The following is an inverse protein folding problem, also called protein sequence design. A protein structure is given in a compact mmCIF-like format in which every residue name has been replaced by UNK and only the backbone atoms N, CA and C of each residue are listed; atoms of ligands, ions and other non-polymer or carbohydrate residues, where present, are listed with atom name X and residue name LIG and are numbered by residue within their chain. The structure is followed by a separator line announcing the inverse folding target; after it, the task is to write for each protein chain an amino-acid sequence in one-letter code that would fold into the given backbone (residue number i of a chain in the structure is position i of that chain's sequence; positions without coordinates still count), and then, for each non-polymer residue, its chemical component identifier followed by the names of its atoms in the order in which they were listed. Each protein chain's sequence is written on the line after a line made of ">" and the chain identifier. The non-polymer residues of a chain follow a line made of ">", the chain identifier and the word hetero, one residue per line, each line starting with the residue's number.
data_IF_753831763693
#
_entry.id   IF_753831763693
#
_cell.length_a   1.000
_cell.length_b   1.000
_cell.length_c   1.000
_cell.angle_alpha   90.00
_cell.angle_beta   90.00
_cell.angle_gamma   90.00
#
_symmetry.space_group_name_H-M   'P 1'
#
loop_
_entity.id
_entity.type
_entity.pdbx_description
1 polymer ?
#
# COMPACT_ATOMS: atom_id res chain seq x y z
N UNK A 1 14.50 -20.51 5.52
CA UNK A 1 14.96 -20.17 4.54
C UNK A 1 14.40 -18.98 3.36
N UNK A 2 14.94 -17.90 3.22
CA UNK A 2 14.12 -17.75 2.19
C UNK A 2 14.55 -17.79 0.11
N UNK A 3 13.91 -17.17 -0.22
CA UNK A 3 14.41 -18.12 -2.23
C UNK A 3 13.63 -16.57 -2.47
N UNK A 4 14.84 -16.45 -3.84
CA UNK A 4 14.39 -14.64 -4.48
C UNK A 4 13.32 -15.63 -5.55
N UNK A 5 12.50 -15.00 -6.22
CA UNK A 5 11.53 -14.73 -7.19
C UNK A 5 11.43 -15.55 -7.89
N UNK A 6 12.28 -15.60 -8.78
CA UNK A 6 12.94 -16.45 -9.58
C UNK A 6 13.39 -18.23 -9.38
N UNK A 7 13.95 -18.30 -8.05
CA UNK A 7 14.46 -19.32 -7.44
C UNK A 7 13.27 -20.49 -8.01
N UNK A 8 14.35 -21.68 -9.25
CA UNK A 8 13.94 -22.44 -9.64
C UNK A 8 13.33 -24.06 -8.87
N UNK A 9 12.74 -24.50 -9.24
CA UNK A 9 11.96 -25.69 -8.51
C UNK A 9 13.46 -26.74 -7.82
N UNK A 10 14.02 -26.67 -8.60
CA UNK A 10 15.49 -27.80 -8.44
C UNK A 10 16.20 -27.14 -7.31
N UNK A 11 16.44 -25.72 -6.89
CA UNK A 11 16.85 -25.18 -5.85
C UNK A 11 15.86 -25.14 -4.84
N UNK A 12 14.42 -24.72 -4.99
CA UNK A 12 13.85 -25.39 -3.39
C UNK A 12 13.51 -26.67 -2.81
N UNK A 13 13.29 -27.72 -3.98
CA UNK A 13 13.00 -29.18 -3.48
C UNK A 13 14.34 -29.27 -3.22
N UNK A 14 15.93 -29.09 -3.43
CA UNK A 14 17.16 -29.24 -2.95
C UNK A 14 17.55 -28.56 -1.66
N UNK A 15 16.83 -27.39 -1.33
CA UNK A 15 17.17 -27.35 0.16
C UNK A 15 16.26 -27.60 0.56
N UNK A 16 14.99 -28.36 1.00
CA UNK A 16 14.12 -28.74 1.83
C UNK A 16 14.53 -30.37 1.62
N UNK A 17 15.30 -31.11 0.99
CA UNK A 17 15.58 -32.50 1.16
C UNK A 17 15.53 -32.97 2.13
N UNK A 18 16.61 -32.80 2.54
CA UNK A 18 16.62 -33.21 4.46
C UNK A 18 15.34 -33.23 5.13
N UNK A 19 14.39 -32.62 4.95
CA UNK A 19 13.04 -32.25 5.73
C UNK A 19 12.15 -33.33 4.49
N UNK A 20 12.21 -33.57 3.16
CA UNK A 20 10.78 -33.75 2.28
C UNK A 20 11.67 -35.56 2.46
N UNK A 21 12.66 -36.01 2.05
CA UNK A 21 12.95 -37.15 1.96
C UNK A 21 12.38 -38.18 3.34
N UNK A 22 12.86 -37.37 4.65
CA UNK A 22 11.98 -38.61 5.83
C UNK A 22 10.72 -38.63 5.35
N UNK A 23 10.19 -37.29 4.83
CA UNK A 23 8.14 -37.30 5.26
C UNK A 23 7.87 -38.06 3.99
N UNK A 24 8.60 -37.89 2.55
CA UNK A 24 8.32 -38.86 1.81
C UNK A 24 7.77 -40.15 1.91
N UNK A 25 9.20 -40.89 2.42
CA UNK A 25 9.47 -41.97 2.12
C UNK A 25 8.35 -42.81 3.69
N UNK A 26 7.82 -42.04 4.68
CA UNK A 26 7.34 -42.60 5.56
C UNK A 26 5.88 -42.21 5.10
N UNK A 27 5.40 -41.68 4.60
CA UNK A 27 4.06 -41.24 3.80
C UNK A 27 3.69 -42.04 2.67
N UNK A 28 4.78 -42.61 2.15
CA UNK A 28 4.52 -43.46 0.99
C UNK A 28 4.60 -42.66 -0.31
N UNK A 29 4.83 -41.29 -0.24
CA UNK A 29 4.47 -40.51 -1.31
C UNK A 29 6.00 -40.36 -2.27
N UNK A 30 5.82 -40.41 -3.87
CA UNK A 30 6.62 -40.54 -4.71
C UNK A 30 7.37 -39.29 -5.62
N UNK A 31 5.95 -38.17 -5.68
CA UNK A 31 6.75 -37.38 -6.23
C UNK A 31 6.25 -36.06 -5.53
N UNK A 32 7.50 -34.57 -5.77
CA UNK A 32 7.20 -33.87 -5.39
C UNK A 32 7.05 -32.63 -6.00
N UNK A 33 6.72 -31.44 -6.53
CA UNK A 33 7.19 -30.41 -7.30
C UNK A 33 6.73 -29.10 -6.87
N UNK A 34 7.17 -27.81 -7.27
CA UNK A 34 6.82 -26.25 -6.66
C UNK A 34 5.93 -25.68 -7.42
N UNK A 35 4.53 -25.34 -6.80
CA UNK A 35 4.13 -24.27 -7.63
C UNK A 35 4.59 -23.09 -7.22
N UNK A 36 4.79 -22.02 -8.16
CA UNK A 36 5.49 -20.73 -7.68
C UNK A 36 4.53 -19.57 -8.68
N UNK A 37 3.04 -19.14 -8.10
CA UNK A 37 2.61 -18.29 -8.07
C UNK A 37 2.49 -16.76 -8.18
N UNK A 38 3.03 -15.94 -9.20
CA UNK A 38 3.02 -14.20 -8.80
C UNK A 38 2.03 -13.78 -10.27
N UNK A 39 2.04 -12.17 -9.31
CA UNK A 39 1.60 -11.35 -10.58
C UNK A 39 2.61 -10.84 -11.77
N UNK A 40 2.14 -11.08 -12.81
CA UNK A 40 3.20 -10.35 -14.07
C UNK A 40 3.21 -11.60 -14.83
N UNK A 41 3.54 -13.16 -14.09
CA UNK A 41 4.06 -14.03 -14.89
C UNK A 41 3.22 -14.49 -16.12
N UNK A 42 4.10 -15.29 -16.68
CA UNK A 42 3.18 -16.23 -17.75
C UNK A 42 2.05 -16.60 -17.90
N UNK A 43 0.47 -17.16 -17.87
CA UNK A 43 -0.23 -18.03 -17.90
C UNK A 43 -0.77 -17.45 -16.20
N UNK A 44 -0.56 -16.57 -15.53
CA UNK A 44 -0.96 -16.72 -14.23
C UNK A 44 -2.60 -16.72 -13.92
N UNK A 45 -3.27 -15.93 -14.90
CA UNK A 45 -4.52 -15.83 -14.89
C UNK A 45 -5.25 -17.70 -15.05
N UNK A 46 -4.42 -18.14 -16.09
CA UNK A 46 -5.00 -19.39 -16.34
C UNK A 46 -4.59 -20.90 -15.48
N UNK A 47 -3.18 -20.47 -14.88
CA UNK A 47 -2.93 -21.06 -13.73
C UNK A 47 -4.03 -20.69 -12.45
N UNK A 48 -4.38 -19.68 -11.69
CA UNK A 48 -5.62 -19.07 -11.06
C UNK A 48 -6.75 -19.88 -11.42
N UNK A 49 -7.15 -19.32 -12.32
CA UNK A 49 -8.43 -20.54 -12.71
C UNK A 49 -8.85 -21.88 -12.55
N UNK A 50 -7.41 -22.22 -12.82
CA UNK A 50 -7.72 -23.91 -12.10
C UNK A 50 -7.96 -24.18 -11.15
N UNK A 51 -7.31 -23.53 -10.39
CA UNK A 51 -7.43 -23.80 -8.23
C UNK A 51 -8.76 -23.39 -7.85
N UNK A 52 -9.29 -22.38 -8.65
CA UNK A 52 -10.67 -21.18 -8.34
C UNK A 52 -12.05 -22.53 -8.47
N UNK A 53 -11.81 -23.34 -9.34
CA UNK A 53 -13.52 -24.44 -9.25
C UNK A 53 -13.17 -25.43 -8.20
N UNK A 54 -14.53 -25.48 -7.67
CA UNK A 54 -14.11 -26.61 -6.77
C UNK A 54 -14.15 -27.89 -7.22
N UNK A 55 -13.18 -28.98 -6.55
CA UNK A 55 -12.60 -30.07 -7.41
C UNK A 55 -12.46 -30.74 -6.13
N UNK A 56 -12.34 -31.82 -6.40
CA UNK A 56 -11.92 -33.47 -5.55
C UNK A 56 -10.30 -33.91 -6.13
N UNK A 57 -9.41 -34.54 -4.99
CA UNK A 57 -8.40 -35.12 -5.52
C UNK A 57 -8.80 -36.64 -5.20
N UNK A 58 -8.02 -37.69 -5.87
CA UNK A 58 -8.35 -39.23 -5.31
C UNK A 58 -7.21 -39.76 -4.32
N UNK A 59 -6.78 -38.79 -3.93
CA UNK A 59 -5.42 -38.90 -3.31
C UNK A 59 -5.38 -37.62 -2.36
N UNK A 60 -4.64 -37.67 -1.00
CA UNK A 60 -4.55 -36.56 -0.40
C UNK A 60 -3.76 -35.72 -0.83
N UNK A 61 -3.92 -34.29 -0.68
CA UNK A 61 -3.43 -33.11 -1.51
C UNK A 61 -2.29 -32.81 -0.22
N UNK A 62 -1.12 -32.95 -0.68
CA UNK A 62 -0.55 -32.07 0.73
C UNK A 62 0.72 -30.77 0.13
N UNK A 63 0.72 -29.94 0.71
CA UNK A 63 0.89 -28.23 0.09
C UNK A 63 1.90 -28.02 1.59
N UNK A 64 2.72 -27.67 1.33
CA UNK A 64 4.02 -26.67 2.05
C UNK A 64 4.56 -25.46 1.91
N UNK A 65 3.92 -24.14 2.58
CA UNK A 65 3.96 -22.88 1.78
C UNK A 65 5.71 -22.39 2.08
N UNK A 66 6.44 -22.45 1.32
CA UNK A 66 7.78 -22.16 1.01
C UNK A 66 7.58 -20.63 1.33
N UNK A 67 6.59 -19.86 0.93
CA UNK A 67 6.68 -18.25 0.80
C UNK A 67 5.30 -17.80 0.22
N UNK A 68 4.94 -16.34 0.60
CA UNK A 68 3.18 -16.01 0.11
C UNK A 68 2.37 -16.72 0.98
N UNK A 69 1.29 -16.82 0.74
CA UNK A 69 0.12 -17.09 0.94
C UNK A 69 -0.89 -17.63 0.04
N UNK A 70 -2.16 -18.74 0.81
CA UNK A 70 -3.04 -18.90 0.20
C UNK A 70 -4.19 -18.98 1.22
N UNK A 71 -5.52 -19.22 0.15
CA UNK A 71 -6.63 -19.83 1.05
C UNK A 71 -6.92 -21.00 0.68
N UNK A 72 -7.32 -21.90 1.09
CA UNK A 72 -8.11 -23.30 1.13
C UNK A 72 -9.38 -23.24 1.35
N UNK A 73 -10.39 -23.63 0.48
CA UNK A 73 -11.75 -23.27 1.00
C UNK A 73 -12.18 -24.87 1.01
N UNK A 74 -13.22 -25.24 1.87
CA UNK A 74 -13.71 -26.33 2.15
C UNK A 74 -15.00 -26.18 2.17
N UNK A 75 -16.26 -27.31 1.51
CA UNK A 75 -17.45 -27.30 1.17
C UNK A 75 -17.80 -28.67 1.55
N UNK A 76 -18.03 -29.09 3.21
CA UNK A 76 -18.11 -30.26 3.84
C UNK A 76 -19.72 -30.52 3.49
N UNK A 77 -20.03 -31.62 3.77
CA UNK A 77 -21.87 -32.00 3.44
C UNK A 77 -22.16 -31.57 4.83
N UNK A 78 -21.33 -31.40 6.09
CA UNK A 78 -22.47 -31.49 7.10
C UNK A 78 -21.60 -30.33 7.83
N UNK A 79 -21.37 -29.27 6.91
CA UNK A 79 -20.47 -27.87 7.88
C UNK A 79 -20.17 -26.84 6.82
N UNK A 80 -21.02 -25.50 7.16
CA UNK A 80 -21.00 -24.37 6.55
C UNK A 80 -19.92 -24.05 5.73
N UNK A 81 -19.48 -23.86 4.55
CA UNK A 81 -18.78 -23.31 3.96
C UNK A 81 -17.63 -22.61 4.74
N UNK A 82 -16.04 -23.26 4.52
CA UNK A 82 -15.17 -22.28 5.79
C UNK A 82 -13.75 -22.31 5.02
N UNK A 83 -13.14 -21.17 5.56
CA UNK A 83 -11.48 -21.27 4.83
C UNK A 83 -10.38 -21.46 5.94
N UNK A 84 -9.15 -21.97 5.47
CA UNK A 84 -8.08 -21.49 6.03
C UNK A 84 -7.03 -20.97 5.65
N UNK A 85 -6.59 -20.10 5.90
CA UNK A 85 -5.48 -18.93 5.46
C UNK A 85 -3.93 -19.79 6.24
N UNK A 86 -3.51 -20.04 5.14
CA UNK A 86 -1.87 -20.68 4.96
C UNK A 86 -1.10 -19.96 4.34
N UNK A 87 0.14 -19.63 5.42
CA UNK A 87 0.98 -18.55 5.06
C UNK A 87 2.52 -19.48 5.32
N UNK A 88 3.36 -18.89 4.63
CA UNK A 88 4.99 -19.17 4.85
C UNK A 88 5.07 -20.08 6.09
N UNK A 89 5.86 -21.45 5.81
CA UNK A 89 5.90 -21.86 7.20
C UNK A 89 4.59 -23.71 7.74
N UNK A 90 3.76 -23.23 7.11
CA UNK A 90 2.21 -24.06 7.35
C UNK A 90 1.83 -25.06 6.29
N UNK A 91 2.43 -26.27 6.89
CA UNK A 91 1.82 -27.60 5.95
C UNK A 91 0.48 -27.82 6.21
N UNK A 92 0.09 -27.92 5.05
CA UNK A 92 -1.82 -28.98 4.99
C UNK A 92 -1.84 -30.27 4.44
N UNK A 93 -2.62 -30.88 4.89
CA UNK A 93 -3.22 -31.99 3.78
C UNK A 93 -4.61 -32.32 3.93
N UNK A 94 -5.27 -32.26 2.72
CA UNK A 94 -6.38 -32.29 2.34
C UNK A 94 -6.32 -33.67 2.13
N UNK A 95 -7.44 -34.17 2.58
CA UNK A 95 -7.78 -35.62 2.36
C UNK A 95 -8.66 -35.81 1.33
N UNK A 96 -7.64 -37.43 0.65
CA UNK A 96 -8.90 -37.92 -0.33
C UNK A 96 -10.56 -37.38 -0.32
N UNK A 97 -11.07 -37.14 -1.57
CA UNK A 97 -12.60 -36.82 -2.11
C UNK A 97 -12.96 -35.61 -1.33
N UNK A 98 -12.09 -35.04 -0.56
CA UNK A 98 -12.63 -33.38 0.34
C UNK A 98 -12.95 -32.28 -1.03
N UNK A 99 -13.65 -31.84 -1.14
CA UNK A 99 -14.23 -30.82 -1.63
C UNK A 99 -13.83 -29.67 -1.47
N UNK A 100 -13.12 -29.03 -1.80
CA UNK A 100 -12.54 -27.83 -1.82
C UNK A 100 -12.35 -27.08 -3.28
N UNK A 101 -11.36 -25.57 -3.11
CA UNK A 101 -10.77 -24.83 -3.83
C UNK A 101 -9.35 -24.23 -3.05
N UNK A 102 -8.87 -23.41 -3.96
CA UNK A 102 -7.48 -22.97 -3.46
C UNK A 102 -7.80 -21.21 -4.20
N UNK A 103 -7.72 -20.36 -3.39
CA UNK A 103 -7.14 -18.74 -4.17
C UNK A 103 -6.05 -18.26 -3.45
N UNK A 104 -5.22 -17.93 -3.97
CA UNK A 104 -3.68 -17.29 -3.41
C UNK A 104 -4.34 -15.92 -3.37
N UNK A 105 -5.50 -15.21 -3.15
CA UNK A 105 -5.78 -14.08 -2.86
C UNK A 105 -6.50 -13.42 -4.20
N UNK A 106 -7.00 -12.11 -4.00
CA UNK A 106 -7.52 -11.06 -5.14
C UNK A 106 -6.20 -10.24 -5.47
N UNK A 107 -5.66 -9.94 -4.49
CA UNK A 107 -5.21 -8.32 -4.38
C UNK A 107 -3.30 -9.06 -4.74
N UNK A 108 -3.14 -9.08 -5.69
CA UNK A 108 -1.29 -9.80 -5.52
C UNK A 108 -1.01 -11.27 -5.04
N UNK A 109 -1.84 -12.11 -5.91
CA UNK A 109 -1.56 -13.76 -4.95
C UNK A 109 -0.53 -14.06 -5.34
N UNK A 110 0.18 -13.80 -4.64
CA UNK A 110 1.74 -14.82 -4.06
C UNK A 110 1.90 -15.83 -3.38
N UNK A 111 1.97 -17.26 -4.33
CA UNK A 111 2.37 -18.25 -3.50
C UNK A 111 3.35 -19.04 -3.98
N UNK A 112 3.84 -19.66 -2.93
CA UNK A 112 5.45 -20.78 -3.43
C UNK A 112 5.29 -21.73 -2.58
N UNK A 113 4.97 -22.69 -3.37
CA UNK A 113 4.58 -23.96 -2.02
C UNK A 113 4.98 -25.41 -3.02
N UNK A 114 5.81 -26.43 -2.01
CA UNK A 114 6.22 -27.44 -2.54
C UNK A 114 4.61 -27.99 -2.26
N UNK A 115 4.01 -28.99 -3.61
CA UNK A 115 3.14 -29.84 -3.27
C UNK A 115 3.89 -31.19 -3.42
N UNK A 116 3.22 -32.26 -2.58
CA UNK A 116 3.77 -33.70 -2.24
C UNK A 116 3.02 -34.64 -2.79
N UNK A 117 3.02 -36.00 -3.51
CA UNK A 117 1.96 -36.93 -4.26
C UNK A 117 2.16 -38.19 -4.16
N UNK A 118 1.32 -38.97 -3.81
CA UNK A 118 1.46 -40.59 -3.51
C UNK A 118 1.96 -41.34 -5.34
N UNK A 119 1.51 -40.72 -6.21
CA UNK A 119 1.74 -41.59 -7.61
C UNK A 119 2.69 -40.37 -8.49
N UNK A 120 3.04 -40.79 -9.50
CA UNK A 120 3.70 -39.67 -10.54
C UNK A 120 2.90 -39.07 -11.25
N UNK A 121 0.99 -38.76 -11.30
CA UNK A 121 0.74 -38.36 -12.14
C UNK A 121 0.28 -36.95 -11.49
N UNK A 122 1.07 -36.39 -10.35
CA UNK A 122 0.88 -35.19 -9.43
C UNK A 122 -0.63 -34.62 -9.34
N UNK A 123 -0.38 -33.59 -9.57
CA UNK A 123 -2.41 -33.19 -9.53
C UNK A 123 -3.26 -33.15 -10.72
N UNK A 124 -3.53 -33.77 -10.22
CA UNK A 124 -5.29 -33.91 -10.83
C UNK A 124 -6.66 -33.53 -10.36
N UNK A 125 -6.93 -32.29 -10.34
CA UNK A 125 -8.14 -32.26 -10.20
C UNK A 125 -9.31 -32.97 -11.15
N UNK A 126 -10.80 -33.30 -9.91
CA UNK A 126 -11.78 -33.72 -10.47
C UNK A 126 -12.97 -32.60 -10.03
N UNK A 127 -13.06 -31.30 -11.08
CA UNK A 127 -14.24 -30.32 -10.83
C UNK A 127 -15.32 -30.99 -10.19
N UNK A 128 -16.02 -30.89 -9.19
CA UNK A 128 -17.46 -31.14 -9.19
C UNK A 128 -18.63 -30.48 -9.86
N UNK A 129 -18.51 -29.16 -10.92
CA UNK A 129 -19.70 -28.80 -11.41
C UNK A 129 -20.51 -27.58 -10.17
N UNK A 130 -20.61 -27.64 -8.93
CA UNK A 130 -21.20 -26.91 -7.78
C UNK A 130 -21.12 -25.65 -8.01
N UNK A 131 -19.77 -24.82 -8.46
CA UNK A 131 -20.51 -23.72 -8.47
C UNK A 131 -20.15 -22.65 -7.25
N UNK A 132 -20.28 -23.30 -6.34
CA UNK A 132 -20.58 -23.20 -4.78
C UNK A 132 -19.18 -21.55 -4.29
N UNK A 133 -18.02 -22.11 -5.27
CA UNK A 133 -17.11 -20.95 -5.01
C UNK A 133 -17.35 -19.75 -5.63
N UNK A 134 -17.94 -19.50 -5.82
CA UNK A 134 -18.54 -18.15 -7.40
C UNK A 134 -19.02 -17.16 -6.09
N UNK A 135 -19.73 -17.75 -4.87
CA UNK A 135 -20.46 -17.05 -3.74
C UNK A 135 -19.17 -16.28 -2.88
N UNK A 136 -18.32 -17.11 -3.12
CA UNK A 136 -17.00 -16.08 -2.27
C UNK A 136 -16.14 -15.94 -3.32
N UNK A 137 -16.16 -15.51 -4.73
CA UNK A 137 -15.61 -14.76 -5.25
C UNK A 137 -14.81 -13.38 -4.78
N UNK A 138 -15.78 -12.71 -4.06
CA UNK A 138 -15.73 -11.25 -3.43
C UNK A 138 -14.50 -11.43 -1.94
N UNK A 139 -13.97 -12.74 -1.99
CA UNK A 139 -13.22 -12.72 -0.53
C UNK A 139 -12.35 -12.13 -0.48
N UNK A 140 -11.78 -11.32 0.44
CA UNK A 140 -10.62 -10.90 0.24
C UNK A 140 -9.60 -10.82 1.49
N UNK A 141 -8.60 -12.10 1.67
CA UNK A 141 -7.89 -12.13 2.78
C UNK A 141 -7.73 -10.70 3.82
N UNK A 142 -8.35 -11.08 4.79
CA UNK A 142 -8.57 -9.87 6.37
C UNK A 142 -6.38 -9.01 6.14
N UNK A 143 -6.62 -8.10 6.70
CA UNK A 143 -5.23 -7.99 7.85
C UNK A 143 -5.05 -8.83 9.09
N UNK A 144 -3.83 -9.07 9.27
CA UNK A 144 -3.51 -9.91 10.34
C UNK A 144 -3.92 -9.66 11.70
N UNK A 145 -3.75 -8.34 11.93
CA UNK A 145 -3.87 -7.83 13.19
C UNK A 145 -5.21 -6.60 13.18
N UNK A 146 -5.66 -6.47 14.47
CA UNK A 146 -6.67 -5.51 14.28
C UNK A 146 -5.81 -3.89 13.95
N UNK A 147 -7.01 -3.29 12.91
CA UNK A 147 -6.53 -1.85 12.47
C UNK A 147 -7.22 -0.99 13.82
N UNK A 148 -6.38 -0.06 14.60
CA UNK A 148 -7.00 1.01 15.40
C UNK A 148 -6.56 2.08 14.68
N UNK A 149 -5.12 2.65 13.94
CA UNK A 149 -5.40 3.76 13.77
C UNK A 149 -4.33 3.96 11.95
N UNK A 150 -5.00 4.41 11.05
CA UNK A 150 -5.04 4.61 9.74
C UNK A 150 -3.90 6.02 9.56
N UNK A 151 -2.90 5.80 8.90
CA UNK A 151 -1.68 6.54 8.22
C UNK A 151 -2.13 6.90 6.89
N UNK A 152 -2.52 7.58 6.61
CA UNK A 152 -2.84 7.59 4.64
C UNK A 152 -1.48 9.41 4.14
N UNK A 153 -0.75 8.35 2.81
CA UNK A 153 -0.12 9.53 2.03
C UNK A 153 -1.51 10.38 1.35
N UNK A 154 -0.86 11.29 0.75
CA UNK A 154 -1.78 12.21 0.02
C UNK A 154 -2.08 11.89 -1.11
N UNK A 155 -1.16 12.06 -2.19
CA UNK A 155 -0.42 12.19 -3.70
C UNK A 155 -0.64 10.86 -3.90
N UNK A 156 -1.60 10.31 -5.06
CA UNK A 156 -2.04 9.04 -5.54
C UNK A 156 -2.81 8.06 -4.28
N UNK A 157 -3.01 8.28 -3.31
CA UNK A 157 -3.59 7.77 -1.90
C UNK A 157 -5.03 8.58 -2.06
N UNK A 158 -5.22 9.23 -1.12
CA UNK A 158 -6.26 10.39 -0.75
C UNK A 158 -6.58 11.42 -2.12
N UNK A 159 -5.70 11.92 -2.70
CA UNK A 159 -5.91 12.33 -3.28
C UNK A 159 -5.28 12.47 -5.11
N UNK A 160 -5.16 12.74 -5.78
CA UNK A 160 -4.86 12.90 -7.39
C UNK A 160 -3.20 13.69 -7.58
N UNK A 161 -2.55 12.52 -7.95
CA UNK A 161 -1.15 13.29 -8.25
C UNK A 161 -1.02 14.53 -9.39
N UNK A 162 -2.30 14.17 -10.16
CA UNK A 162 -2.87 15.20 -11.27
C UNK A 162 -2.62 16.59 -10.45
N UNK A 163 -3.74 16.50 -9.19
CA UNK A 163 -4.13 17.43 -8.68
C UNK A 163 -2.83 18.38 -8.03
N UNK A 164 -1.77 18.02 -7.78
CA UNK A 164 -0.83 18.52 -7.19
C UNK A 164 0.18 19.47 -8.86
N UNK A 165 -0.09 18.98 -9.52
CA UNK A 165 0.90 18.86 -10.97
C UNK A 165 0.23 20.28 -11.98
N UNK A 166 -1.08 20.02 -11.93
CA UNK A 166 -1.90 20.59 -12.71
C UNK A 166 -2.54 21.38 -12.24
N UNK A 167 -2.71 21.39 -10.75
CA UNK A 167 -3.45 22.92 -10.09
C UNK A 167 -2.94 23.30 -8.82
N UNK A 168 -2.18 22.77 -8.05
CA UNK A 168 -1.35 23.69 -7.00
C UNK A 168 -0.05 24.39 -7.79
N UNK A 169 0.61 23.47 -8.19
CA UNK A 169 1.64 24.31 -9.01
C UNK A 169 1.25 25.53 -9.81
N UNK A 170 0.41 24.91 -11.09
CA UNK A 170 0.22 26.02 -11.66
C UNK A 170 -0.13 27.23 -10.99
N UNK A 171 -1.29 27.34 -10.25
CA UNK A 171 -1.99 28.33 -9.57
C UNK A 171 -0.43 29.20 -8.67
N UNK A 172 0.18 28.69 -7.85
CA UNK A 172 1.30 28.60 -7.57
C UNK A 172 2.43 30.12 -8.81
N UNK A 173 2.68 29.36 -9.99
CA UNK A 173 3.53 29.99 -10.29
C UNK A 173 2.65 30.77 -11.42
N UNK A 174 1.71 31.40 -11.09
CA UNK A 174 0.71 32.27 -11.66
C UNK A 174 0.92 33.46 -11.28
N UNK A 175 1.07 33.34 -9.55
CA UNK A 175 0.58 34.36 -8.40
C UNK A 175 1.73 34.64 -7.89
N UNK A 176 3.01 33.68 -8.03
CA UNK A 176 4.24 34.18 -7.40
C UNK A 176 4.43 35.30 -7.45
N UNK A 177 4.14 36.60 -8.70
CA UNK A 177 4.72 37.75 -8.04
C UNK A 177 3.68 38.54 -7.34
N UNK A 178 3.27 37.94 -6.62
CA UNK A 178 1.96 38.48 -5.62
C UNK A 178 2.84 38.35 -4.24
N UNK A 179 3.86 37.82 -4.07
CA UNK A 179 5.09 37.72 -2.99
C UNK A 179 5.51 39.22 -2.74
N UNK A 180 5.61 39.60 -3.81
CA UNK A 180 6.62 41.36 -3.66
C UNK A 180 5.39 42.01 -2.61
N UNK A 181 4.35 41.94 -2.88
CA UNK A 181 2.92 42.90 -2.04
C UNK A 181 3.21 42.05 -0.82
N UNK A 182 3.92 41.02 -0.36
CA UNK A 182 3.59 39.87 1.05
C UNK A 182 4.92 40.28 1.45
N UNK A 183 5.46 41.07 0.69
CA UNK A 183 7.73 41.16 1.11
C UNK A 183 7.63 41.16 2.71
N UNK A 184 6.60 42.49 3.07
CA UNK A 184 6.36 42.79 4.66
C UNK A 184 6.73 41.60 5.24
N UNK A 185 5.88 40.53 5.58
CA UNK A 185 5.09 39.31 6.11
C UNK A 185 6.29 38.84 6.63
N UNK A 186 6.82 38.81 8.04
CA UNK A 186 7.88 38.34 8.54
C UNK A 186 7.88 36.52 7.97
N UNK A 187 7.45 35.83 7.68
CA UNK A 187 7.76 34.79 6.96
C UNK A 187 7.82 34.68 5.79
N UNK A 188 7.37 35.68 4.83
CA UNK A 188 7.86 36.10 3.56
C UNK A 188 9.15 36.50 3.22
N UNK A 189 9.57 37.18 4.15
CA UNK A 189 10.85 38.20 4.61
C UNK A 189 11.75 36.97 4.64
N UNK A 190 11.48 36.09 5.58
CA UNK A 190 12.85 35.18 6.06
C UNK A 190 12.99 33.98 5.07
N UNK A 191 11.86 33.53 4.53
CA UNK A 191 11.73 32.66 3.17
C UNK A 191 12.78 33.22 1.74
N UNK A 192 12.08 34.91 2.03
CA UNK A 192 13.66 35.28 0.57
C UNK A 192 14.70 35.13 1.24
N UNK A 193 15.00 35.98 2.51
CA UNK A 193 16.71 35.43 2.47
C UNK A 193 17.26 33.84 2.86
N UNK A 194 16.07 33.32 3.02
CA UNK A 194 16.69 31.69 3.44
C UNK A 194 16.72 31.02 1.87
N UNK A 195 15.85 31.73 0.53
CA UNK A 195 16.25 31.52 -1.21
C UNK A 195 17.61 32.03 -1.29
N UNK A 196 18.29 33.30 -0.45
CA UNK A 196 19.35 34.33 -1.56
C UNK A 196 20.25 33.57 -0.83
N UNK A 197 20.31 32.28 0.28
CA UNK A 197 21.56 31.94 0.74
C UNK A 197 21.59 30.57 -0.01
N UNK A 198 20.48 29.95 -0.07
CA UNK A 198 20.07 28.18 -0.84
C UNK A 198 20.74 28.76 -2.31
N UNK A 199 20.58 29.58 -2.91
CA UNK A 199 20.49 30.04 -4.03
C UNK A 199 22.08 30.42 -4.42
N UNK A 200 23.29 30.70 -3.47
CA UNK A 200 24.60 30.84 -4.07
C UNK A 200 24.88 29.43 -3.63
N UNK A 201 24.57 28.45 -2.30
CA UNK A 201 24.90 27.39 -1.86
C UNK A 201 24.57 26.15 -2.81
N UNK A 202 23.56 26.15 -3.20
CA UNK A 202 22.97 25.07 -4.18
C UNK A 202 23.55 25.30 -6.12
N UNK A 203 23.13 26.40 -6.22
CA UNK A 203 23.44 26.61 -7.39
C UNK A 203 24.50 28.00 -8.01
N UNK A 204 25.45 28.08 -6.88
CA UNK A 204 26.31 29.20 -7.11
C UNK A 204 26.05 30.73 -7.65
N UNK A 205 24.72 30.65 -7.24
CA UNK A 205 24.22 31.95 -8.20
C UNK A 205 23.75 33.14 -6.64
N UNK A 206 24.04 33.99 -7.19
CA UNK A 206 23.89 35.55 -6.16
C UNK A 206 23.00 36.05 -6.53
N UNK A 207 21.58 36.11 -5.96
CA UNK A 207 20.17 36.88 -6.16
C UNK A 207 20.20 37.75 -4.87
N UNK A 208 20.12 39.22 -5.17
CA UNK A 208 19.81 40.42 -4.66
C UNK A 208 18.43 41.17 -4.14
N UNK A 209 17.82 41.17 -5.48
CA UNK A 209 16.72 41.88 -5.78
C UNK A 209 15.25 41.30 -5.02
N UNK A 210 14.00 41.76 -4.98
CA UNK A 210 12.52 40.93 -4.67
C UNK A 210 12.77 39.90 -6.21
N UNK A 211 12.89 40.48 -7.81
CA UNK A 211 13.04 40.26 -8.80
C UNK A 211 13.78 38.70 -9.18
N UNK A 212 14.89 38.84 -8.88
CA UNK A 212 15.77 38.01 -8.96
C UNK A 212 15.00 36.92 -7.83
N UNK A 213 14.94 36.94 -6.75
CA UNK A 213 14.77 35.84 -5.94
C UNK A 213 13.53 35.15 -6.31
N UNK A 214 12.24 36.12 -7.09
CA UNK A 214 10.96 35.42 -7.35
C UNK A 214 10.96 35.03 -8.66
N UNK A 215 12.34 35.11 -9.57
CA UNK A 215 12.75 34.39 -10.51
C UNK A 215 13.24 33.26 -10.71
N UNK A 216 14.11 32.89 -9.32
CA UNK A 216 14.77 31.55 -8.80
C UNK A 216 13.87 31.10 -7.95
N UNK A 217 13.05 31.32 -7.00
CA UNK A 217 11.93 30.76 -6.67
C UNK A 217 10.87 29.98 -7.78
N UNK A 218 10.58 30.48 -8.79
CA UNK A 218 9.64 29.88 -10.07
C UNK A 218 10.78 29.34 -10.84
N UNK A 219 11.87 29.22 -11.08
CA UNK A 219 12.99 28.23 -11.58
C UNK A 219 12.85 26.86 -10.69
N UNK A 220 12.88 27.02 -9.59
CA UNK A 220 13.10 26.00 -8.49
C UNK A 220 11.54 25.08 -8.58
N UNK A 221 10.52 26.03 -8.99
CA UNK A 221 9.40 25.18 -8.84
C UNK A 221 9.08 24.64 -10.01
N UNK A 222 9.46 25.16 -11.04
CA UNK A 222 9.30 24.82 -12.23
C UNK A 222 10.18 23.85 -12.17
N UNK A 223 11.30 23.10 -11.46
CA UNK A 223 12.04 22.17 -11.22
C UNK A 223 11.84 20.98 -10.50
N UNK A 224 10.65 21.24 -9.84
CA UNK A 224 10.46 20.27 -8.92
C UNK A 224 10.85 20.00 -7.53
N UNK A 225 11.85 21.21 -7.48
CA UNK A 225 12.47 21.28 -6.03
C UNK A 225 12.30 21.30 -4.75
N UNK A 226 12.33 20.36 -3.88
CA UNK A 226 12.22 19.92 -2.70
C UNK A 226 12.34 20.68 -1.79
N UNK A 227 12.53 21.88 -1.51
CA UNK A 227 13.53 23.58 -0.88
C UNK A 227 12.48 23.70 0.64
N UNK A 228 13.30 24.35 1.27
CA UNK A 228 11.92 24.44 2.45
C UNK A 228 11.02 25.56 2.27
N UNK A 229 12.17 27.16 1.54
CA UNK A 229 11.97 28.29 1.80
C UNK A 229 10.53 28.13 0.67
N UNK A 230 10.95 27.91 -0.55
CA UNK A 230 9.71 27.67 -1.67
C UNK A 230 8.45 26.80 -1.34
N UNK A 231 8.56 25.49 -0.61
CA UNK A 231 7.37 25.53 0.12
C UNK A 231 6.33 26.01 1.44
N UNK A 232 7.16 26.76 1.87
CA UNK A 232 7.22 27.55 2.88
C UNK A 232 6.23 28.74 1.89
N UNK A 233 6.97 29.34 0.96
CA UNK A 233 6.05 30.57 0.03
C UNK A 233 4.79 29.85 -0.56
N UNK A 234 5.03 28.72 -1.49
CA UNK A 234 3.71 28.00 -1.81
C UNK A 234 2.55 28.12 -0.97
N UNK A 235 3.02 27.95 0.52
CA UNK A 235 2.00 27.42 1.05
C UNK A 235 0.97 28.71 1.93
N UNK A 236 2.07 30.22 1.63
CA UNK A 236 1.39 31.14 1.81
C UNK A 236 0.52 31.70 0.22
N UNK A 237 0.77 31.53 -0.35
CA UNK A 237 -0.12 31.49 -2.01
C UNK A 237 -1.16 30.55 -2.17
N UNK A 238 -1.02 29.35 -1.42
CA UNK A 238 -1.95 28.59 -1.36
C UNK A 238 -3.16 28.49 -0.72
N UNK A 239 -2.74 29.30 0.75
CA UNK A 239 -3.66 29.53 1.96
C UNK A 239 -4.42 30.68 1.62
N UNK A 240 -3.70 31.85 0.67
CA UNK A 240 -4.87 32.72 0.56
C UNK A 240 -5.70 31.70 -0.66
N UNK A 241 -5.65 31.24 -2.02
CA UNK A 241 -6.31 30.79 -2.86
C UNK A 241 -7.31 29.98 -2.32
N UNK A 242 -7.25 29.05 -1.00
CA UNK A 242 -8.27 27.94 -0.42
C UNK A 242 -8.82 28.83 0.33
N UNK A 243 -8.48 30.06 0.91
CA UNK A 243 -9.44 30.90 1.78
C UNK A 243 -9.97 31.71 0.90
N UNK A 244 -9.74 32.28 0.03
CA UNK A 244 -10.50 32.82 -1.46
C UNK A 244 -11.63 32.04 -2.15
N UNK A 245 -11.73 30.46 -1.98
CA UNK A 245 -12.31 29.69 -2.49
C UNK A 245 -11.89 29.37 -4.06
N UNK A 246 -10.82 30.17 -4.03
CA UNK A 246 -10.03 30.05 -5.60
C UNK A 246 -9.29 28.45 -6.17
N UNK A 247 -9.14 27.68 -4.83
CA UNK A 247 -8.45 26.64 -4.64
C UNK A 247 -9.62 25.53 -4.13
N UNK A 248 -9.87 24.58 -4.32
CA UNK A 248 -10.57 23.73 -3.57
C UNK A 248 -9.61 21.98 -3.47
N UNK A 249 -9.09 21.56 -2.41
CA UNK A 249 -8.55 20.19 -2.32
C UNK A 249 -9.42 19.31 -3.06
N UNK A 250 -8.88 18.60 -3.95
CA UNK A 250 -8.91 17.43 -4.25
C UNK A 250 -8.73 15.78 -3.46
N UNK A 251 -10.02 15.54 -3.47
CA UNK A 251 -9.89 14.25 -2.50
C UNK A 251 -10.49 12.86 -3.56
N UNK A 252 -10.26 11.90 -3.70
CA UNK A 252 -11.24 10.84 -4.40
C UNK A 252 -12.68 10.65 -3.46
N UNK A 253 -13.81 9.97 -4.60
CA UNK A 253 -14.91 10.25 -3.69
C UNK A 253 -15.29 9.30 -2.20
N UNK A 254 -14.49 8.48 -2.82
CA UNK A 254 -14.40 7.50 -1.63
C UNK A 254 -13.55 7.78 0.07
N UNK A 255 -13.33 8.78 0.22
CA UNK A 255 -12.14 9.40 1.05
C UNK A 255 -13.19 9.37 2.23
N UNK A 256 -13.85 10.42 1.92
CA UNK A 256 -14.56 11.38 2.83
C UNK A 256 -15.55 10.83 3.74
N UNK A 257 -16.49 9.31 3.16
CA UNK A 257 -17.06 8.68 3.69
C UNK A 257 -16.44 7.30 4.49
N UNK A 258 -15.71 7.26 3.96
CA UNK A 258 -14.85 6.16 4.92
C UNK A 258 -13.86 6.73 5.64
N UNK A 259 -13.53 7.81 5.55
CA UNK A 259 -12.88 8.91 7.27
C UNK A 259 -14.13 8.39 8.65
N UNK A 260 -15.47 9.20 7.81
CA UNK A 260 -16.28 9.26 8.74
C UNK A 260 -16.73 8.15 9.15
N UNK A 261 -17.19 7.07 8.57
CA UNK A 261 -17.25 5.55 8.67
C UNK A 261 -16.27 4.98 10.43
N UNK A 262 -14.68 4.92 8.83
CA UNK A 262 -13.49 4.45 10.23
C UNK A 262 -13.62 5.13 11.74
N UNK A 263 -13.97 6.60 11.54
CA UNK A 263 -14.38 7.38 13.04
C UNK A 263 -15.40 7.25 14.03
N UNK A 264 -16.66 6.65 13.11
CA UNK A 264 -17.76 6.31 14.12
C UNK A 264 -17.34 4.73 14.65
N UNK A 265 -16.10 4.14 14.16
CA UNK A 265 -15.98 3.27 14.26
C UNK A 265 -14.83 2.92 15.24
N UNK A 266 -14.73 3.87 16.05
CA UNK A 266 -13.37 3.95 16.94
C UNK A 266 -11.77 4.12 16.60
N UNK A 267 -11.92 3.86 14.89
CA UNK A 267 -10.97 4.12 14.45
C UNK A 267 -10.24 5.60 14.32
N UNK A 268 -8.70 5.66 14.58
CA UNK A 268 -8.16 6.97 13.99
C UNK A 268 -7.75 7.32 12.82
N UNK A 269 -7.50 8.08 12.16
CA UNK A 269 -6.73 8.28 11.38
C UNK A 269 -5.73 9.43 10.98
N UNK A 270 -4.77 9.66 10.11
CA UNK A 270 -3.58 10.80 10.09
C UNK A 270 -2.89 10.81 8.67
N UNK A 271 -2.65 11.91 8.65
CA UNK A 271 -1.98 11.76 7.29
C UNK A 271 0.14 11.97 7.32
N UNK A 272 0.40 11.34 6.50
CA UNK A 272 2.15 11.59 6.02
C UNK A 272 2.13 11.63 4.82
N UNK A 273 2.73 12.96 4.89
CA UNK A 273 2.96 13.40 3.44
C UNK A 273 4.24 14.15 3.20
N UNK A 274 4.95 14.51 2.41
CA UNK A 274 5.85 15.16 1.97
C UNK A 274 5.63 16.17 1.98
N UNK A 275 4.34 16.82 1.39
CA UNK A 275 3.86 18.29 1.39
C UNK A 275 3.70 18.80 3.22
N UNK A 276 4.18 20.50 3.25
CA UNK A 276 3.91 20.75 4.99
C UNK A 276 2.53 20.11 5.58
N UNK A 277 2.48 20.28 7.05
CA UNK A 277 1.43 19.95 8.04
C UNK A 277 0.63 21.12 7.41
N UNK A 278 1.21 22.55 7.37
CA UNK A 278 0.10 23.44 6.97
C UNK A 278 -0.50 23.33 5.48
N UNK A 279 0.62 22.79 4.38
CA UNK A 279 -0.43 22.86 3.05
C UNK A 279 -1.32 21.17 3.42
N UNK A 280 -1.22 19.90 3.92
CA UNK A 280 -1.78 19.19 4.31
C UNK A 280 -3.69 19.61 4.81
N UNK A 281 -3.04 20.49 6.10
CA UNK A 281 -4.22 20.81 6.73
C UNK A 281 -5.56 21.29 5.60
N UNK A 282 -4.43 22.47 4.53
CA UNK A 282 -5.35 23.30 3.85
C UNK A 282 -5.89 22.48 2.46
N UNK A 283 -5.31 21.15 2.04
CA UNK A 283 -6.48 20.79 1.21
C UNK A 283 -7.20 19.60 1.56
N UNK A 284 -7.02 19.29 3.07
CA UNK A 284 -8.39 18.03 3.60
C UNK A 284 -9.58 19.46 4.46
N UNK A 285 -8.88 20.82 4.87
CA UNK A 285 -9.93 21.74 5.51
C UNK A 285 -10.96 22.36 4.53
N UNK A 286 -10.38 22.59 3.03
CA UNK A 286 -11.43 23.29 2.02
C UNK A 286 -11.39 21.82 1.03
N UNK A 287 -11.02 20.87 0.84
CA UNK A 287 -12.06 19.84 0.08
C UNK A 287 -13.14 20.16 -0.57
N UNK A 288 -12.86 19.31 -2.04
CA UNK A 288 -14.73 19.51 -2.59
C UNK A 288 -15.91 18.60 -2.02
N UNK A 289 -15.06 17.56 -0.51
CA UNK A 289 -16.05 16.94 0.46
C UNK A 289 -16.28 17.65 1.28
N UNK A 290 -15.69 19.13 1.62
CA UNK A 290 -16.14 19.96 2.68
C UNK A 290 -14.49 19.35 3.52
N UNK A 291 -15.04 20.44 5.20
CA UNK A 291 -13.53 20.19 5.91
C UNK A 291 -13.32 18.70 6.41
N UNK A 292 -12.38 17.85 6.15
CA UNK A 292 -11.86 17.18 6.34
C UNK A 292 -11.03 16.62 7.71
N UNK A 293 -10.65 17.75 7.87
CA UNK A 293 -9.87 17.86 9.07
C UNK A 293 -9.98 17.48 10.31
N UNK A 294 -11.43 17.13 10.43
CA UNK A 294 -11.96 16.60 12.00
C UNK A 294 -11.87 15.16 11.83
N UNK A 295 -11.41 14.87 10.90
CA UNK A 295 -10.99 13.15 11.14
C UNK A 295 -9.85 12.81 10.85
N UNK A 296 -9.07 13.44 10.74
CA UNK A 296 -7.69 13.53 11.25
C UNK A 296 -7.20 13.93 12.26
N UNK A 297 -6.82 13.11 13.42
CA UNK A 297 -5.68 13.26 14.58
C UNK A 297 -4.25 13.71 14.45
N UNK A 298 -3.75 13.22 13.65
CA UNK A 298 -2.37 13.52 13.66
C UNK A 298 -1.71 14.28 11.83
N UNK A 299 -1.11 14.73 12.53
CA UNK A 299 -0.41 15.10 10.79
C UNK A 299 1.42 15.26 10.58
N UNK A 300 1.72 14.47 10.00
CA UNK A 300 3.40 14.41 9.96
C UNK A 300 3.75 14.27 8.30
N UNK A 301 4.81 15.25 8.36
CA UNK A 301 5.76 15.48 7.27
C UNK A 301 7.28 15.15 6.90
N UNK A 302 7.83 15.64 6.90
CA UNK A 302 9.31 15.60 6.70
C UNK A 302 10.39 16.17 7.69
N UNK A 303 10.04 16.93 8.53
CA UNK A 303 10.44 17.17 9.33
C UNK A 303 10.10 15.92 10.77
N UNK A 304 9.21 15.04 10.72
CA UNK A 304 9.22 13.93 11.26
C UNK A 304 10.09 13.25 11.01
N UNK A 305 10.68 12.54 9.47
CA UNK A 305 11.91 12.25 8.51
C UNK A 305 11.39 12.04 7.51
N UNK A 306 12.50 10.87 6.80
CA UNK A 306 11.89 10.40 5.36
C UNK A 306 11.03 9.50 5.30
N UNK A 307 10.17 9.80 4.39
CA UNK A 307 8.81 8.70 4.41
C UNK A 307 9.60 6.92 3.93
N UNK A 308 10.78 6.58 3.31
CA UNK A 308 11.36 6.17 3.08
C UNK A 308 12.41 5.43 3.90
N UNK A 309 12.29 5.98 5.20
CA UNK A 309 13.22 5.81 6.54
C UNK A 309 12.24 4.83 6.62
N UNK A 310 13.25 3.50 7.55
CA UNK A 310 12.24 2.78 8.89
C UNK A 310 11.69 3.29 10.45
N UNK A 311 13.30 4.68 10.85
CA UNK A 311 13.24 4.78 11.85
C UNK A 311 11.95 6.17 11.88
N UNK A 312 11.61 6.69 10.96
CA UNK A 312 10.28 7.79 10.78
C UNK A 312 9.46 6.87 11.00
N UNK A 313 9.00 5.75 10.21
CA UNK A 313 7.55 5.28 11.14
C UNK A 313 7.65 4.71 12.97
N UNK A 314 9.04 3.94 12.58
CA UNK A 314 9.16 3.77 14.08
C UNK A 314 8.76 4.93 15.08
N UNK A 315 9.53 6.51 14.92
CA UNK A 315 8.87 7.76 15.53
C UNK A 315 7.82 7.61 15.22
N UNK A 316 6.59 7.66 14.46
CA UNK A 316 5.33 7.77 14.23
C UNK A 316 4.41 7.25 15.25
N UNK A 317 5.14 5.46 15.48
CA UNK A 317 4.35 4.54 16.34
C UNK A 317 4.14 5.24 17.63
N UNK A 318 5.50 5.74 18.27
CA UNK A 318 5.81 6.19 19.80
C UNK A 318 5.29 7.31 20.00
N UNK A 319 5.21 8.43 18.70
CA UNK A 319 4.63 9.69 19.09
C UNK A 319 2.55 9.50 18.85
N UNK A 320 2.54 8.38 18.64
CA UNK A 320 0.75 8.06 18.49
C UNK A 320 0.63 6.97 19.97
N UNK A 321 1.77 6.53 20.77
CA UNK A 321 1.51 5.52 21.71
C UNK A 321 1.22 4.61 21.03
N UNK A 322 1.48 3.81 20.17
CA UNK A 322 0.83 2.90 19.54
C UNK A 322 1.65 1.74 19.08
N UNK A 323 0.95 0.59 19.46
CA UNK A 323 2.02 -0.65 18.37
C UNK A 323 1.90 -0.48 17.08
N UNK A 324 3.22 -0.56 16.46
CA UNK A 324 2.88 -0.43 14.85
C UNK A 324 2.26 -1.92 14.00
N UNK A 325 1.94 -3.08 15.19
CA UNK A 325 1.05 -3.86 13.94
C UNK A 325 -0.37 -2.93 14.06
N UNK A 326 -0.65 -2.67 15.24
CA UNK A 326 -2.21 -1.70 15.11
C UNK A 326 -2.57 -0.72 14.38
N UNK A 327 -1.07 -0.18 13.40
CA UNK A 327 -1.26 1.37 12.43
C UNK A 327 -0.93 0.61 11.29
N UNK A 328 -1.84 1.08 10.33
CA UNK A 328 -2.16 0.66 9.24
C UNK A 328 -1.46 1.56 8.06
N UNK A 329 -0.43 1.84 6.96
CA UNK A 329 -0.25 2.80 6.44
C UNK A 329 -0.16 2.16 5.12
N UNK A 330 -0.75 3.62 4.47
CA UNK A 330 -1.89 3.23 2.80
C UNK A 330 -0.86 4.32 2.42
N UNK A 331 -0.18 3.77 0.69
CA UNK A 331 0.32 4.55 0.04
C UNK A 331 0.56 4.31 -1.13
N UNK A 332 0.69 4.74 -2.17
CA UNK A 332 1.01 4.24 -4.10
C UNK A 332 2.37 3.95 -4.06
N UNK A 333 3.88 4.47 -2.76
CA UNK A 333 4.63 4.20 -3.52
C UNK A 333 5.47 2.95 -2.50
N UNK A 334 6.01 2.32 -3.37
CA UNK A 334 6.26 0.92 -2.87
C UNK A 334 7.71 1.05 -1.85
N UNK A 335 8.14 1.85 -2.32
CA UNK A 335 9.52 2.07 -1.24
C UNK A 335 8.97 2.31 0.19
N UNK A 336 7.68 3.63 0.51
CA UNK A 336 7.50 3.82 1.16
C UNK A 336 6.97 2.64 2.29
N UNK A 337 5.75 1.71 1.47
CA UNK A 337 5.39 0.54 2.34
C UNK A 337 6.79 -0.33 2.75
N UNK A 338 7.76 -0.19 1.89
CA UNK A 338 8.97 -1.25 2.78
C UNK A 338 8.98 -0.84 3.87
N UNK A 339 9.75 0.28 3.98
CA UNK A 339 10.21 1.36 5.03
C UNK A 339 8.77 0.45 6.49
N UNK A 340 7.61 1.13 5.88
CA UNK A 340 6.86 1.35 6.94
C UNK A 340 6.78 -0.33 8.01
N UNK A 341 6.53 -1.20 6.89
CA UNK A 341 6.26 -2.77 7.28
C UNK A 341 7.56 -2.97 7.76
N UNK A 342 8.86 -2.81 7.37
CA UNK A 342 10.49 -2.91 8.22
C UNK A 342 10.07 -2.79 9.81
N UNK A 343 9.30 -1.53 9.79
CA UNK A 343 8.96 -1.14 11.26
C UNK A 343 7.71 -2.14 11.85
N UNK A 344 7.66 -2.13 11.27
CA UNK A 344 6.52 -3.48 12.12
C UNK A 344 4.81 -2.74 11.64
N UNK A 345 4.63 -1.78 10.72
CA UNK A 345 2.93 -1.28 10.33
C UNK A 345 2.76 -2.70 9.70
N UNK A 346 1.28 -2.20 9.06
CA UNK A 346 0.52 -3.07 8.50
C UNK A 346 0.30 -2.74 7.24
N UNK A 347 0.95 -2.75 6.12
CA UNK A 347 0.62 -2.15 4.97
C UNK A 347 -0.41 -2.15 3.79
N UNK A 348 -0.67 -1.37 2.91
CA UNK A 348 -1.48 -1.96 1.59
C UNK A 348 -1.38 -0.56 0.70
N UNK A 349 -0.92 -1.14 -0.63
CA UNK A 349 -0.61 0.08 -1.72
C UNK A 349 -2.37 0.09 -2.59
N UNK A 350 -2.38 1.32 -2.52
CA UNK A 350 -2.92 2.41 -2.95
C UNK A 350 -2.94 2.01 -4.68
N UNK A 351 -3.83 1.64 -5.63
CA UNK A 351 -3.27 1.97 -7.12
C UNK A 351 -4.68 2.35 -7.63
N UNK A 352 -4.76 3.95 -7.52
CA UNK A 352 -5.51 4.43 -8.60
C UNK A 352 -5.51 4.70 -9.99
N UNK A 353 -4.97 5.44 -10.41
CA UNK A 353 -4.62 5.99 -11.89
C UNK A 353 -3.25 6.17 -12.18
N UNK A 354 -2.96 4.95 -13.24
CA UNK A 354 -1.46 5.00 -13.81
C UNK A 354 -0.59 4.33 -13.17
N UNK A 355 -0.68 4.04 -11.43
CA UNK A 355 0.61 3.29 -10.74
C UNK A 355 0.50 1.52 -11.40
N UNK A 356 1.08 0.99 -11.13
CA UNK A 356 1.44 -0.53 -11.34
C UNK A 356 1.81 -1.15 -9.80
N UNK A 357 0.73 -2.66 -9.73
CA UNK A 357 0.72 -2.77 -8.16
C UNK A 357 2.03 -3.61 -8.12
N UNK A 358 2.39 -3.71 -7.03
CA UNK A 358 4.36 -3.93 -6.97
C UNK A 358 4.12 -4.44 -5.65
N UNK A 359 2.98 -4.50 -4.70
CA UNK A 359 2.87 -5.43 -3.19
C UNK A 359 1.79 -6.37 -2.94
N UNK A 360 1.85 -6.79 -1.58
CA UNK A 360 1.22 -8.01 -1.13
C UNK A 360 -0.14 -7.48 -0.96
N UNK A 361 -0.41 -6.67 -0.77
CA UNK A 361 -2.05 -6.04 -0.57
C UNK A 361 -1.82 -4.76 -1.40
N UNK A 362 -2.97 -4.92 -2.50
CA UNK A 362 -3.50 -3.95 -3.57
C UNK A 362 -4.44 -4.10 -3.51
N UNK A 363 -5.05 -2.30 -3.73
CA UNK A 363 -6.62 -1.79 -3.68
C UNK A 363 -6.72 -0.62 -4.89
N UNK A 364 -7.65 -0.44 -5.40
CA UNK A 364 -7.61 0.97 -5.72
C UNK A 364 -8.78 1.28 -4.89
N UNK A 365 -9.49 1.18 -4.08
CA UNK A 365 -10.02 2.30 -3.53
C UNK A 365 -10.02 2.34 -1.93
N UNK A 366 -10.50 3.24 -1.09
CA UNK A 366 -11.20 2.89 0.48
C UNK A 366 -11.84 2.05 0.71
N UNK A 367 -13.04 1.85 0.17
CA UNK A 367 -13.51 0.87 0.03
C UNK A 367 -12.85 -0.45 0.31
N UNK A 368 -12.15 -0.61 -0.61
CA UNK A 368 -11.28 -2.19 -0.78
C UNK A 368 -10.77 -2.28 0.29
N UNK A 369 -10.13 -0.69 1.28
CA UNK A 369 -9.42 -1.30 2.53
C UNK A 369 -10.20 -1.27 3.52
N UNK A 370 -11.27 -1.10 3.39
CA UNK A 370 -12.46 -0.83 4.25
C UNK A 370 -12.82 -2.53 4.52
N UNK A 371 -12.99 -3.28 3.40
CA UNK A 371 -13.04 -4.81 3.55
C UNK A 371 -12.45 -5.43 4.14
N UNK A 372 -11.15 -4.98 4.09
CA UNK A 372 -9.62 -5.79 4.50
C UNK A 372 -9.46 -5.73 5.75
N UNK A 373 -9.94 -4.49 6.68
CA UNK A 373 -9.82 -4.28 7.88
C UNK A 373 -11.13 -4.48 8.81
N UNK A 374 -12.28 -5.03 8.41
CA UNK A 374 -13.35 -5.44 8.96
C UNK A 374 -12.93 -7.26 9.57
N UNK A 375 -13.19 -6.90 10.80
CA UNK A 375 -12.75 -8.45 11.69
C UNK A 375 -13.95 -8.32 12.15
#
# INVERSE_FOLDING_TARGET
>A
MTFDDDATQEEILKAYANDLGPFMERGGYQTADVINMRPGMEGYEAIRAKFLSEHIHTEDEIRFFVDGQGIFWFNLETEPVFNLLCERGDLISVPAGTKHWFDAGASRPFVKAIRIFIDMSGWVPHYTESKVEQRYSHFKIPLKHEVKYILTDIEGTTSSISFVTETLFPYFNERIEQLKELAHLPVVKQAFEETKQLAKELDGETVKTTDEIIAKLKSWSLADKKITPLKTLQGVIWDEGYRSGALKGHVYADVAPLLEKWTKEGRKAGVFSSGSIAAQRLIFGYSEAGDLTQYFSNYFDTTTGGKREVETYRHIAISLHMNPENILFLSDITEELIAAKTAGFQTIQLVREGNTPHWDKVVSSFNEVDQLIQH
#
